data_IF_642996037241
#
_entry.id   IF_642996037241
#
_cell.length_a   1.000
_cell.length_b   1.000
_cell.length_c   1.000
_cell.angle_alpha   90.00
_cell.angle_beta   90.00
_cell.angle_gamma   90.00
#
_symmetry.space_group_name_H-M   'P 1'
#
loop_
_entity.id
_entity.type
_entity.pdbx_description
1 polymer ?
#
# COMPACT_ATOMS: atom_id res chain seq x y z
N UNK A 1 -4.78 5.04 4.90
CA UNK A 1 -4.24 3.80 5.66
C UNK A 1 -2.90 4.12 5.45
N UNK A 2 -1.94 4.62 5.87
CA UNK A 2 -0.49 4.49 4.75
C UNK A 2 -0.37 3.26 4.66
N UNK A 3 0.18 2.51 3.95
CA UNK A 3 1.10 1.23 3.52
C UNK A 3 2.06 1.18 4.72
N UNK A 4 2.78 2.38 5.07
CA UNK A 4 4.48 2.15 5.36
C UNK A 4 3.97 2.34 6.89
N UNK A 5 2.42 2.75 7.51
CA UNK A 5 1.98 2.17 9.12
C UNK A 5 2.12 0.99 9.01
N UNK A 6 1.35 0.28 8.30
CA UNK A 6 1.08 -1.15 8.23
C UNK A 6 2.44 -2.61 8.76
N UNK A 7 3.66 -2.10 7.41
CA UNK A 7 4.76 -2.51 7.40
C UNK A 7 5.62 -2.04 9.23
N UNK A 8 5.41 -0.72 9.78
CA UNK A 8 5.85 -0.95 11.04
C UNK A 8 5.49 -1.22 11.95
N UNK A 9 4.10 -1.63 11.98
CA UNK A 9 3.15 -2.90 12.69
C UNK A 9 3.92 -4.11 12.91
N UNK A 10 3.79 -4.45 11.62
CA UNK A 10 4.39 -6.03 11.17
C UNK A 10 6.20 -6.06 12.20
N UNK A 11 7.22 -4.61 11.88
CA UNK A 11 8.32 -5.01 12.59
C UNK A 11 8.38 -4.41 13.63
N UNK A 12 7.09 -4.24 14.36
CA UNK A 12 6.99 -4.32 16.10
C UNK A 12 6.60 -5.66 16.39
N UNK A 13 5.85 -6.11 16.03
CA UNK A 13 5.50 -7.46 16.20
C UNK A 13 6.16 -8.66 16.17
N UNK A 14 7.60 -8.10 14.89
CA UNK A 14 8.54 -9.61 14.62
C UNK A 14 9.64 -9.01 15.68
N UNK A 15 9.96 -8.15 16.28
CA UNK A 15 10.55 -7.70 17.44
C UNK A 15 9.98 -9.24 18.89
N UNK A 16 8.83 -8.09 18.93
CA UNK A 16 8.22 -8.97 19.99
C UNK A 16 8.22 -10.23 20.23
N UNK A 17 7.83 -11.21 19.02
CA UNK A 17 7.84 -12.16 18.94
C UNK A 17 8.95 -12.90 18.82
N UNK A 18 10.47 -12.52 18.77
CA UNK A 18 11.67 -12.79 18.26
C UNK A 18 12.12 -12.79 20.37
N UNK A 19 11.63 -12.07 20.80
CA UNK A 19 12.24 -11.21 22.52
C UNK A 19 11.84 -13.05 23.13
N UNK A 20 10.29 -13.48 22.62
CA UNK A 20 9.39 -14.32 23.69
C UNK A 20 10.42 -15.28 23.13
N UNK A 21 10.52 -15.92 21.95
CA UNK A 21 11.52 -17.29 21.58
C UNK A 21 12.86 -17.19 22.46
N UNK A 22 13.39 -15.99 23.09
CA UNK A 22 14.73 -16.30 23.68
C UNK A 22 14.72 -16.32 25.18
N UNK A 23 13.82 -16.68 25.70
CA UNK A 23 13.76 -17.14 27.26
C UNK A 23 13.30 -18.49 27.55
N UNK A 24 12.65 -19.97 26.33
CA UNK A 24 12.77 -20.84 26.64
C UNK A 24 13.53 -21.92 26.11
N UNK A 25 14.49 -22.07 27.04
CA UNK A 25 15.50 -23.23 26.94
C UNK A 25 14.36 -24.85 26.80
N UNK A 26 14.96 -25.63 25.79
CA UNK A 26 14.80 -26.63 25.96
C UNK A 26 12.71 -27.36 25.47
N UNK A 27 12.87 -27.47 24.56
CA UNK A 27 11.53 -28.78 24.08
C UNK A 27 10.50 -27.69 23.68
N UNK A 28 10.35 -27.14 22.35
CA UNK A 28 9.41 -26.87 22.40
C UNK A 28 9.61 -26.99 20.33
N UNK A 29 8.32 -28.08 20.18
CA UNK A 29 7.85 -28.83 18.55
C UNK A 29 7.15 -27.61 18.11
N UNK A 30 8.09 -27.31 16.91
CA UNK A 30 7.52 -27.07 15.73
C UNK A 30 6.41 -25.83 15.66
N UNK A 31 6.90 -24.55 16.33
CA UNK A 31 5.96 -23.27 15.88
C UNK A 31 6.87 -22.22 15.52
N UNK A 32 8.21 -22.34 14.85
CA UNK A 32 8.72 -21.74 14.02
C UNK A 32 7.79 -21.49 12.70
N UNK A 33 7.05 -20.51 12.72
CA UNK A 33 6.85 -20.45 11.58
C UNK A 33 7.93 -19.83 10.90
N UNK A 34 8.31 -20.73 9.39
CA UNK A 34 9.77 -20.33 8.71
C UNK A 34 8.91 -18.74 8.41
N UNK A 35 9.59 -17.86 8.42
CA UNK A 35 9.25 -16.23 8.16
C UNK A 35 9.35 -16.47 7.06
N UNK A 36 8.99 -16.39 5.74
CA UNK A 36 9.41 -16.26 4.57
C UNK A 36 10.29 -14.72 4.10
N UNK A 37 10.67 -14.09 4.91
CA UNK A 37 11.03 -12.68 5.05
C UNK A 37 12.21 -12.26 6.49
N UNK A 38 13.08 -11.37 6.06
CA UNK A 38 13.96 -10.83 7.56
C UNK A 38 13.36 -9.07 7.71
N UNK A 39 13.49 -8.77 8.99
CA UNK A 39 13.77 -7.38 9.13
C UNK A 39 14.58 -6.65 8.04
N UNK A 40 15.80 -7.00 7.35
CA UNK A 40 16.42 -6.53 6.21
C UNK A 40 15.09 -6.14 5.56
N UNK A 41 14.67 -6.95 4.41
CA UNK A 41 13.40 -7.09 3.84
C UNK A 41 12.34 -6.15 4.21
N UNK A 42 11.84 -6.24 5.63
CA UNK A 42 10.84 -4.69 6.16
C UNK A 42 11.34 -3.73 6.04
N UNK A 43 12.57 -3.36 6.22
CA UNK A 43 13.37 -1.71 6.36
C UNK A 43 13.29 -2.01 4.49
N UNK A 44 13.76 -3.06 3.72
CA UNK A 44 13.36 -2.09 2.06
C UNK A 44 12.15 -2.10 1.92
N UNK A 45 11.31 -2.84 1.83
CA UNK A 45 9.81 -2.79 0.92
C UNK A 45 9.07 -1.13 1.72
N UNK A 46 9.68 -0.76 3.10
CA UNK A 46 9.07 0.33 3.97
C UNK A 46 9.69 1.85 3.32
N UNK A 47 11.23 1.27 2.76
CA UNK A 47 11.95 2.55 1.76
C UNK A 47 10.75 2.81 0.72
N UNK A 48 10.48 1.80 -0.02
CA UNK A 48 10.05 1.55 -1.26
C UNK A 48 8.52 1.79 -1.01
N UNK A 49 7.79 1.48 -0.49
CA UNK A 49 6.41 2.39 -0.10
C UNK A 49 6.48 3.60 0.55
N UNK A 50 7.45 4.25 1.48
CA UNK A 50 7.72 5.65 1.51
C UNK A 50 7.86 6.53 0.30
N UNK A 51 8.80 6.09 -0.43
CA UNK A 51 9.18 6.74 -1.61
C UNK A 51 8.18 7.03 -2.59
N UNK A 52 6.96 5.46 -2.53
CA UNK A 52 5.76 5.84 -3.38
C UNK A 52 5.44 6.37 -3.21
N UNK A 53 4.78 6.87 -1.41
CA UNK A 53 3.84 7.57 -0.94
C UNK A 53 4.33 9.00 -1.32
N UNK A 54 5.54 9.30 -1.19
CA UNK A 54 6.32 10.68 -1.02
C UNK A 54 6.14 10.82 -2.92
N UNK A 55 5.94 10.26 -3.67
CA UNK A 55 5.71 10.52 -5.10
C UNK A 55 4.10 10.91 -5.67
N UNK A 56 3.58 10.64 -4.61
CA UNK A 56 2.66 10.63 -4.90
C UNK A 56 2.17 11.93 -4.03
N UNK A 57 2.74 12.18 -3.07
CA UNK A 57 2.55 13.56 -2.62
C UNK A 57 2.82 14.98 -2.62
N UNK A 58 4.12 14.58 -3.79
CA UNK A 58 4.64 15.61 -4.66
C UNK A 58 3.63 15.72 -5.22
N UNK A 59 2.69 15.17 -6.24
CA UNK A 59 1.80 15.76 -7.46
C UNK A 59 0.71 17.04 -6.87
N UNK A 60 0.82 18.14 -7.84
CA UNK A 60 -0.52 18.73 -7.74
C UNK A 60 -1.74 18.01 -7.95
N UNK A 61 -2.31 18.86 -6.91
CA UNK A 61 -3.83 18.10 -6.85
C UNK A 61 -4.77 19.36 -7.03
N UNK A 62 -5.41 19.37 -8.27
CA UNK A 62 -6.89 20.11 -8.08
C UNK A 62 -7.63 20.33 -7.49
N UNK A 63 -9.04 20.78 -6.87
CA UNK A 63 -10.16 20.60 -6.15
C UNK A 63 -10.77 19.64 -6.35
N UNK A 64 -10.92 19.22 -8.09
CA UNK A 64 -11.79 17.33 -8.51
C UNK A 64 -10.79 16.37 -8.73
N UNK A 65 -9.62 16.52 -7.92
CA UNK A 65 -8.57 15.27 -8.34
C UNK A 65 -7.78 15.46 -9.46
N UNK A 66 -6.63 14.91 -9.83
CA UNK A 66 -5.94 14.88 -11.16
C UNK A 66 -5.86 13.93 -11.69
N UNK A 67 -6.24 13.69 -12.64
CA UNK A 67 -6.00 12.44 -14.12
C UNK A 67 -5.30 12.44 -14.86
N UNK A 68 -4.19 10.99 -15.17
CA UNK A 68 -3.30 11.06 -16.05
C UNK A 68 -3.58 10.11 -16.65
N UNK A 69 -2.75 9.93 -18.04
CA UNK A 69 -2.91 8.66 -19.01
C UNK A 69 -2.19 7.94 -17.92
N UNK A 70 -2.46 5.99 -18.34
CA UNK A 70 -2.30 5.02 -17.09
C UNK A 70 -0.97 4.77 -17.35
N UNK A 71 0.06 5.45 -18.09
CA UNK A 71 1.30 4.87 -18.04
C UNK A 71 1.75 5.58 -17.32
N UNK A 72 1.44 6.83 -16.21
CA UNK A 72 1.86 7.36 -14.93
C UNK A 72 2.35 6.74 -14.05
N UNK A 73 1.27 5.66 -13.89
CA UNK A 73 1.42 4.56 -12.99
C UNK A 73 3.23 4.12 -12.73
N UNK A 74 3.81 3.65 -13.83
CA UNK A 74 5.05 2.95 -14.22
C UNK A 74 5.91 4.22 -13.73
N UNK A 75 5.70 5.47 -14.32
CA UNK A 75 6.59 6.77 -13.85
C UNK A 75 6.35 6.56 -12.20
N UNK A 76 5.33 6.67 -11.07
CA UNK A 76 5.63 6.62 -9.93
C UNK A 76 5.59 5.44 -9.06
N UNK A 77 5.35 4.27 -10.03
CA UNK A 77 6.62 2.70 -9.13
C UNK A 77 7.57 2.58 -9.67
N UNK A 78 8.38 3.45 -10.71
CA UNK A 78 9.46 3.15 -10.93
C UNK A 78 10.65 4.55 -9.98
N UNK A 79 9.37 5.68 -9.59
CA UNK A 79 10.12 6.20 -8.33
C UNK A 79 10.55 6.28 -6.94
N UNK A 80 10.13 5.12 -6.86
CA UNK A 80 9.52 3.84 -5.67
C UNK A 80 11.04 2.66 -5.70
N UNK A 81 11.54 2.58 -7.05
CA UNK A 81 12.24 1.47 -7.52
C UNK A 81 11.79 0.05 -7.59
N UNK A 82 10.09 0.16 -7.82
CA UNK A 82 9.65 -0.78 -8.53
C UNK A 82 9.43 -0.54 -10.08
N UNK A 83 10.08 -1.54 -10.28
CA UNK A 83 10.28 -2.04 -12.04
C UNK A 83 9.99 -3.51 -12.30
N UNK A 84 10.49 -4.14 -13.68
CA UNK A 84 9.82 -4.80 -14.53
C UNK A 84 10.84 -6.27 -14.10
N UNK A 85 11.70 -5.79 -13.86
CA UNK A 85 12.80 -6.97 -13.06
C UNK A 85 12.89 -7.06 -11.69
N UNK A 86 12.28 -6.15 -10.55
CA UNK A 86 12.24 -6.36 -9.39
C UNK A 86 10.93 -6.66 -8.60
N UNK A 87 9.54 -6.53 -9.53
CA UNK A 87 8.11 -6.37 -9.00
C UNK A 87 7.55 -7.71 -8.67
N UNK A 88 8.22 -8.79 -9.15
CA UNK A 88 7.46 -9.99 -8.43
C UNK A 88 8.55 -10.38 -6.99
N UNK A 89 9.35 -9.55 -6.61
CA UNK A 89 9.90 -9.62 -5.58
C UNK A 89 9.19 -8.82 -4.53
N UNK A 90 8.77 -7.71 -5.22
CA UNK A 90 8.06 -6.92 -3.84
C UNK A 90 6.98 -7.05 -3.78
N UNK A 91 5.99 -8.09 -4.78
CA UNK A 91 4.29 -8.54 -4.46
C UNK A 91 4.95 -9.82 -3.36
N UNK A 92 5.58 -10.70 -3.81
CA UNK A 92 5.60 -11.73 -2.95
C UNK A 92 6.40 -11.49 -1.71
N UNK A 93 6.75 -10.53 -1.59
CA UNK A 93 7.09 -9.81 -0.39
C UNK A 93 5.70 -8.92 0.60
N UNK A 94 4.98 -8.54 -0.10
CA UNK A 94 3.68 -8.06 0.44
C UNK A 94 3.21 -9.23 0.26
N UNK A 95 2.87 -10.18 -0.06
CA UNK A 95 2.15 -11.53 -0.16
C UNK A 95 2.43 -12.38 1.11
N UNK A 96 3.73 -12.40 1.23
CA UNK A 96 4.25 -12.88 2.56
C UNK A 96 3.71 -12.40 3.78
N UNK A 97 4.31 -10.98 3.63
CA UNK A 97 3.28 -9.92 4.97
C UNK A 97 2.00 -10.21 5.31
N UNK A 98 0.80 -10.47 4.48
CA UNK A 98 -0.33 -10.21 4.71
C UNK A 98 -0.90 -11.97 4.63
N UNK A 99 -0.09 -12.56 4.76
CA UNK A 99 -0.24 -13.96 5.12
C UNK A 99 0.33 -13.97 6.66
N UNK A 100 1.48 -13.17 6.73
CA UNK A 100 2.17 -13.45 7.81
C UNK A 100 1.37 -12.47 9.28
N UNK A 101 0.29 -11.47 8.89
CA UNK A 101 -0.86 -10.97 9.09
C UNK A 101 -1.71 -11.10 9.60
N UNK A 102 -2.20 -12.29 8.70
CA UNK A 102 -3.88 -13.49 9.10
C UNK A 102 -3.46 -14.71 9.55
N UNK A 103 -2.14 -15.03 10.33
CA UNK A 103 -1.87 -16.09 11.10
C UNK A 103 -1.37 -15.57 12.54
N UNK A 104 -0.91 -14.41 12.57
CA UNK A 104 -0.39 -13.71 13.86
C UNK A 104 -1.75 -13.04 14.59
N UNK A 105 -1.74 -13.70 15.45
CA UNK A 105 -3.02 -13.89 16.23
C UNK A 105 -3.26 -12.84 17.22
N UNK A 106 -3.27 -11.62 16.74
CA UNK A 106 -3.84 -10.46 17.45
C UNK A 106 -4.70 -9.76 16.84
N UNK A 107 -5.68 -9.88 17.57
CA UNK A 107 -6.89 -9.31 17.99
C UNK A 107 -8.01 -9.22 16.24
N UNK A 108 -9.17 -9.69 15.89
CA UNK A 108 -10.08 -9.83 14.85
C UNK A 108 -10.44 -8.65 14.76
N UNK A 109 -10.39 -7.19 15.48
CA UNK A 109 -10.80 -5.84 15.02
C UNK A 109 -9.94 -4.96 14.12
N UNK A 110 -8.41 -5.17 14.43
CA UNK A 110 -8.03 -4.43 13.16
C UNK A 110 -8.10 -4.79 11.62
N UNK A 111 -8.25 -4.08 11.29
CA UNK A 111 -8.45 -4.19 9.81
C UNK A 111 -6.92 -4.36 8.81
N UNK A 112 -5.98 -5.22 9.32
CA UNK A 112 -4.84 -6.01 9.34
C UNK A 112 -4.64 -5.67 7.54
N UNK A 113 -3.79 -5.55 7.09
CA UNK A 113 -3.07 -5.74 5.61
C UNK A 113 -3.63 -4.98 4.25
N UNK A 114 -5.10 -4.45 5.16
CA UNK A 114 -5.77 -3.59 3.51
C UNK A 114 -5.30 -2.75 2.58
N UNK A 115 -4.11 -1.65 3.27
CA UNK A 115 -3.05 -1.20 2.51
C UNK A 115 -2.37 -2.04 1.75
N UNK A 116 -1.58 -3.00 2.61
CA UNK A 116 -1.12 -4.13 1.58
C UNK A 116 -1.60 -4.95 0.73
N UNK A 117 -2.79 -4.98 0.82
CA UNK A 117 -3.27 -6.06 -0.14
C UNK A 117 -3.88 -5.18 -1.21
N UNK A 118 -3.96 -3.63 -1.05
CA UNK A 118 -4.25 -2.58 -2.01
C UNK A 118 -3.47 -2.74 -3.18
N UNK A 119 -2.14 -2.73 -2.39
CA UNK A 119 -0.95 -2.13 -2.65
C UNK A 119 -0.33 -3.63 -3.73
N UNK A 120 -0.55 -4.61 -3.58
CA UNK A 120 -0.13 -6.18 -4.23
C UNK A 120 -1.26 -6.08 -5.40
N UNK A 121 -2.45 -5.85 -5.18
CA UNK A 121 -3.58 -5.61 -6.50
C UNK A 121 -3.24 -4.90 -7.56
N UNK A 122 -2.72 -3.44 -7.18
CA UNK A 122 -2.34 -2.31 -7.93
C UNK A 122 -1.22 -2.99 -8.50
N UNK A 123 0.00 -3.49 -8.42
CA UNK A 123 1.27 -4.04 -8.29
C UNK A 123 0.56 -5.21 -10.00
N UNK A 124 -0.18 -5.89 -9.31
CA UNK A 124 -0.65 -7.35 -10.14
C UNK A 124 -0.99 -6.90 -11.71
N UNK A 125 -1.86 -5.74 -11.15
CA UNK A 125 -2.69 -4.99 -12.56
C UNK A 125 -1.77 -4.68 -13.51
N UNK A 126 -0.61 -3.60 -12.82
CA UNK A 126 -0.03 -2.69 -13.75
C UNK A 126 1.38 -3.38 -14.47
N UNK A 127 1.36 -5.00 -13.33
CA UNK A 127 2.71 -5.57 -14.06
C UNK A 127 2.30 -7.04 -14.53
N UNK A 128 1.08 -6.77 -14.48
CA UNK A 128 0.10 -8.40 -16.02
C UNK A 128 0.62 -8.35 -16.92
N UNK A 129 1.66 -8.17 -16.99
CA UNK A 129 2.42 -8.20 -18.38
C UNK A 129 3.68 -6.90 -18.40
N UNK A 130 4.72 -7.72 -18.50
CA UNK A 130 5.74 -6.78 -19.09
C UNK A 130 6.16 -6.37 -20.29
N UNK A 131 5.88 -6.82 -21.60
CA UNK A 131 5.92 -6.46 -22.97
C UNK A 131 5.85 -4.81 -22.96
N UNK A 132 6.42 -4.61 -23.81
CA UNK A 132 6.32 -2.94 -24.24
C UNK A 132 5.02 -3.28 -25.21
N UNK A 133 4.52 -3.92 -25.81
CA UNK A 133 3.16 -4.09 -26.53
C UNK A 133 1.82 -4.14 -25.32
N UNK A 134 2.16 -4.92 -23.99
CA UNK A 134 1.19 -4.62 -23.24
C UNK A 134 1.48 -3.22 -22.43
N UNK A 135 2.45 -2.29 -21.93
CA UNK A 135 2.45 -1.77 -21.53
C UNK A 135 2.21 -0.27 -22.26
N UNK A 136 2.10 0.02 -23.70
CA UNK A 136 1.29 0.54 -24.84
C UNK A 136 0.01 0.43 -24.79
N UNK A 137 -0.87 -0.94 -24.47
CA UNK A 137 -2.16 -1.08 -23.87
C UNK A 137 -2.74 -0.73 -22.16
N UNK A 138 -1.55 -0.82 -21.74
CA UNK A 138 -2.24 -0.01 -20.52
C UNK A 138 -2.06 1.24 -20.77
N UNK A 139 -1.55 2.28 -21.37
CA UNK A 139 -1.37 3.41 -21.60
C UNK A 139 -2.74 3.78 -22.32
N UNK A 140 -3.18 3.42 -23.03
CA UNK A 140 -4.60 3.64 -23.65
C UNK A 140 -5.77 3.52 -22.88
N UNK A 141 -5.67 1.99 -22.65
CA UNK A 141 -6.77 1.88 -21.49
C UNK A 141 -6.92 2.36 -19.91
N UNK A 142 -5.69 2.43 -19.26
CA UNK A 142 -5.75 2.81 -17.79
C UNK A 142 -5.92 3.91 -17.72
N UNK A 143 -6.34 4.71 -16.64
CA UNK A 143 -6.25 6.27 -16.05
C UNK A 143 -5.55 6.01 -14.37
N UNK A 144 -4.87 6.91 -14.00
CA UNK A 144 -4.69 7.47 -13.21
C UNK A 144 -5.32 8.46 -12.46
N UNK A 145 -5.96 8.05 -11.63
CA UNK A 145 -6.81 9.56 -10.77
C UNK A 145 -6.05 9.76 -9.21
N UNK A 146 -5.84 11.08 -9.21
CA UNK A 146 -5.32 11.64 -8.16
C UNK A 146 -6.20 12.18 -7.22
N UNK A 147 -6.95 12.32 -5.72
CA UNK A 147 -7.47 13.06 -5.39
C UNK A 147 -7.71 13.10 -3.57
N UNK A 148 -7.84 14.44 -3.18
CA UNK A 148 -7.71 14.63 -2.20
C UNK A 148 -9.18 14.16 -1.16
N UNK A 149 -9.09 13.21 -0.69
CA UNK A 149 -9.84 12.80 0.14
C UNK A 149 -10.22 13.46 1.58
N UNK A 150 -11.10 14.73 0.95
CA UNK A 150 -11.53 15.27 2.39
C UNK A 150 -12.33 14.80 3.23
N UNK A 151 -11.65 14.79 4.60
CA UNK A 151 -12.92 13.93 6.06
C UNK A 151 -14.13 14.81 5.89
N UNK A 152 -14.82 14.18 5.39
CA UNK A 152 -16.51 14.53 5.60
C UNK A 152 -16.29 15.08 7.48
N UNK A 153 -15.87 15.86 8.02
CA UNK A 153 -16.40 15.92 9.20
C UNK A 153 -18.09 15.74 9.78
N UNK A 154 -18.64 14.91 9.64
CA UNK A 154 -19.79 15.02 10.16
C UNK A 154 -19.85 15.46 11.76
N UNK A 155 -19.64 16.46 12.02
CA UNK A 155 -20.02 17.41 13.28
C UNK A 155 -21.12 17.98 12.95
N UNK A 156 -21.83 17.49 13.75
CA UNK A 156 -23.37 18.14 13.98
C UNK A 156 -23.01 18.96 15.07
N UNK A 157 -23.95 19.95 15.08
CA UNK A 157 -24.29 21.39 15.24
C UNK A 157 -23.61 21.43 16.73
N UNK A 158 -23.31 22.64 17.66
CA UNK A 158 -23.00 23.39 18.55
C UNK A 158 -21.89 22.87 19.67
N UNK A 159 -20.96 23.85 19.69
CA UNK A 159 -20.05 24.03 20.73
C UNK A 159 -19.48 25.64 20.25
N UNK A 160 -19.89 26.52 21.44
CA UNK A 160 -19.21 27.83 21.05
C UNK A 160 -17.97 27.59 21.67
N UNK A 161 -16.79 27.62 21.51
CA UNK A 161 -15.38 27.78 22.56
C UNK A 161 -14.39 26.59 22.38
N UNK A 162 -13.85 26.47 20.98
CA UNK A 162 -12.71 25.77 20.47
C UNK A 162 -11.62 26.55 19.96
N UNK A 163 -10.51 26.63 20.49
CA UNK A 163 -9.53 27.45 19.84
C UNK A 163 -8.95 26.55 18.62
N UNK A 164 -9.17 27.35 17.71
CA UNK A 164 -8.78 26.97 16.09
C UNK A 164 -7.31 26.64 16.48
N UNK A 165 -7.11 25.10 16.85
CA UNK A 165 -5.56 24.56 16.20
C UNK A 165 -5.20 24.51 15.09
N UNK A 166 -4.88 25.17 14.06
CA UNK A 166 -4.10 25.62 13.10
C UNK A 166 -3.16 24.35 12.86
N UNK A 167 -3.70 23.08 13.00
CA UNK A 167 -3.02 22.35 12.49
C UNK A 167 -3.17 21.66 10.99
N UNK A 168 -2.74 21.62 10.36
CA UNK A 168 -2.96 21.11 9.09
C UNK A 168 -2.85 19.74 8.77
N UNK A 169 -3.89 19.12 8.96
CA UNK A 169 -3.96 17.61 9.04
C UNK A 169 -3.34 16.84 7.49
N UNK A 170 -2.61 16.30 7.24
CA UNK A 170 -1.88 15.70 6.05
C UNK A 170 -3.22 15.23 5.43
N UNK A 171 -3.57 16.38 4.05
CA UNK A 171 -4.66 15.71 3.73
C UNK A 171 -4.31 14.21 3.07
N UNK A 172 -5.10 13.16 3.06
CA UNK A 172 -5.08 11.89 2.67
C UNK A 172 -5.17 12.08 1.25
N UNK A 173 -4.30 11.47 0.41
CA UNK A 173 -4.50 11.34 -1.09
C UNK A 173 -4.81 9.90 -1.60
N UNK A 174 -6.10 9.99 -2.30
CA UNK A 174 -6.19 8.51 -2.89
C UNK A 174 -6.02 8.34 -4.34
N UNK A 175 -5.14 7.35 -4.70
CA UNK A 175 -4.65 6.97 -5.48
C UNK A 175 -5.56 5.69 -6.18
N UNK A 176 -6.12 6.08 -7.92
CA UNK A 176 -7.35 5.35 -8.53
C UNK A 176 -6.27 4.70 -9.78
N UNK A 177 -6.63 3.28 -9.94
CA UNK A 177 -6.08 2.99 -11.13
C UNK A 177 -7.33 2.35 -11.56
N UNK A 178 -7.63 3.11 -13.11
CA UNK A 178 -8.62 2.56 -13.22
C UNK A 178 -8.76 1.70 -14.81
N UNK A 179 -9.42 0.66 -15.42
CA UNK A 179 -9.29 0.43 -16.74
C UNK A 179 -10.64 0.78 -17.26
N UNK A 180 -10.67 1.22 -18.46
CA UNK A 180 -11.58 1.95 -19.73
C UNK A 180 -11.77 1.46 -20.54
N UNK A 181 -11.70 0.31 -20.85
CA UNK A 181 -11.55 -0.50 -21.94
C UNK A 181 -12.93 -1.71 -21.53
N UNK A 182 -13.87 -1.92 -22.95
CA UNK A 182 -14.57 -2.49 -22.64
C UNK A 182 -14.06 -4.43 -22.83
N UNK A 183 -13.11 -4.66 -23.99
CA UNK A 183 -12.76 -5.76 -24.40
C UNK A 183 -11.35 -6.47 -23.28
N UNK A 184 -10.71 -5.10 -22.47
CA UNK A 184 -10.20 -5.88 -21.61
C UNK A 184 -10.05 -5.72 -20.23
N UNK A 185 -11.48 -5.25 -19.63
CA UNK A 185 -11.78 -5.14 -18.33
C UNK A 185 -12.58 -6.26 -17.39
N UNK A 186 -12.86 -7.31 -18.41
CA UNK A 186 -13.22 -8.28 -17.51
C UNK A 186 -13.33 -8.79 -15.96
N UNK A 187 -12.15 -7.95 -15.31
CA UNK A 187 -12.16 -7.97 -13.97
C UNK A 187 -10.87 -6.64 -13.37
N UNK A 188 -11.40 -6.17 -12.88
CA UNK A 188 -10.32 -5.31 -11.59
C UNK A 188 -10.43 -3.58 -11.95
N UNK A 189 -11.11 -3.30 -10.95
CA UNK A 189 -11.09 -1.99 -10.12
C UNK A 189 -10.15 -1.96 -8.77
N UNK A 190 -9.00 -1.71 -9.13
CA UNK A 190 -7.99 -1.26 -7.88
C UNK A 190 -8.13 0.17 -7.01
N UNK A 191 -8.54 0.22 -6.31
CA UNK A 191 -8.17 2.02 -5.22
C UNK A 191 -7.82 1.79 -3.82
N UNK A 192 -6.81 2.17 -4.15
CA UNK A 192 -5.39 2.39 -3.38
C UNK A 192 -6.01 3.17 -2.43
N UNK A 193 -6.46 3.72 -1.59
CA UNK A 193 -6.15 4.54 -0.35
C UNK A 193 -4.96 4.60 0.26
N UNK A 194 -4.08 5.75 0.43
CA UNK A 194 -3.06 5.45 0.84
C UNK A 194 -3.25 6.54 2.66
#
# INVERSE_FOLDING_TARGET
>A
MCVCVQITHIMRSFVENSEENLDTTAEAIDTNQVKDFTCEDLCILKEIMLAFEKGIDEIEVGNEGSTYPGGFIFELLAKAEIKDHNQMSVISLIENLIQFLSTASVSPFQRKGVGLQKMADLLNVAFSGTTHSYKERVKMCYKVHIQIEEKKNNKKTDSWGALKSVTSKPSERVLSYWCFSPHLCTHVRSETSL
#
